data_IF_316533277947
#
_entry.id   IF_316533277947
#
_cell.length_a   1.000
_cell.length_b   1.000
_cell.length_c   1.000
_cell.angle_alpha   90.00
_cell.angle_beta   90.00
_cell.angle_gamma   90.00
#
_symmetry.space_group_name_H-M   'P 1'
#
loop_
_entity.id
_entity.type
_entity.pdbx_description
1 polymer ?
#
# COMPACT_ATOMS: atom_id res chain seq x y z
N UNK A 1 -17.54 -10.74 -2.76
CA UNK A 1 -17.06 -11.36 -4.25
C UNK A 1 -18.00 -10.84 -5.49
N UNK A 2 -17.42 -10.46 -6.30
CA UNK A 2 -18.26 -9.89 -7.30
C UNK A 2 -18.40 -8.62 -7.84
N UNK A 3 -17.48 -7.82 -7.18
CA UNK A 3 -17.36 -5.99 -6.93
C UNK A 3 -16.63 -5.90 -8.27
N UNK A 4 -16.27 -5.21 -9.13
CA UNK A 4 -15.70 -4.99 -10.54
C UNK A 4 -15.83 -6.00 -11.34
N UNK A 5 -16.60 -7.08 -11.18
CA UNK A 5 -16.89 -8.04 -12.30
C UNK A 5 -15.72 -9.23 -11.99
N UNK A 6 -15.23 -9.51 -10.91
CA UNK A 6 -13.99 -10.70 -10.00
C UNK A 6 -14.39 -10.88 -8.84
N UNK A 7 -13.98 -12.50 -9.29
CA UNK A 7 -14.60 -13.23 -8.14
C UNK A 7 -13.47 -13.52 -7.05
N UNK A 8 -12.15 -13.13 -7.18
CA UNK A 8 -11.09 -13.43 -6.68
C UNK A 8 -10.13 -12.55 -6.53
N UNK A 9 -9.19 -12.02 -5.52
CA UNK A 9 -8.35 -10.70 -4.96
C UNK A 9 -7.43 -10.23 -5.85
N UNK A 10 -7.45 -10.90 -7.51
CA UNK A 10 -6.70 -10.51 -8.24
C UNK A 10 -6.56 -9.38 -9.19
N UNK A 11 -6.38 -8.00 -8.23
CA UNK A 11 -6.08 -6.70 -8.70
C UNK A 11 -5.77 -5.72 -7.83
N UNK A 12 -5.61 -4.55 -7.81
CA UNK A 12 -4.87 -3.24 -6.60
C UNK A 12 -6.19 -2.83 -6.39
N UNK A 13 -7.57 -3.51 -6.10
CA UNK A 13 -8.45 -2.22 -5.54
C UNK A 13 -8.42 -2.31 -4.14
N UNK A 14 -9.08 -1.93 -3.60
CA UNK A 14 -8.99 -1.28 -2.35
C UNK A 14 -9.39 -3.06 -1.40
N UNK A 15 -10.75 -3.25 -2.23
CA UNK A 15 -11.27 -5.09 -1.54
C UNK A 15 -9.94 -6.25 -1.50
N UNK A 16 -9.05 -5.64 -2.80
CA UNK A 16 -8.26 -6.67 -3.00
C UNK A 16 -7.11 -6.73 -1.82
N UNK A 17 -6.50 -5.81 -1.46
CA UNK A 17 -5.70 -5.25 -0.42
C UNK A 17 -5.90 -4.96 0.80
N UNK A 18 -6.97 -4.49 1.25
CA UNK A 18 -7.28 -4.09 2.43
C UNK A 18 -7.56 -5.55 3.01
N UNK A 19 -6.71 -6.05 3.95
CA UNK A 19 -6.70 -7.24 4.92
C UNK A 19 -6.80 -6.72 6.37
N UNK A 20 -7.53 -8.04 7.12
CA UNK A 20 -7.70 -7.73 8.83
C UNK A 20 -5.62 -7.97 9.08
N UNK A 21 -4.80 -7.10 9.89
CA UNK A 21 -3.59 -7.42 10.48
C UNK A 21 -4.68 -7.03 12.07
N UNK A 22 -4.02 -8.75 12.88
CA UNK A 22 -4.42 -8.26 14.37
C UNK A 22 -2.84 -9.12 14.97
N UNK A 23 -2.34 -8.13 15.74
CA UNK A 23 -1.11 -8.66 16.59
C UNK A 23 -1.60 -8.63 18.07
N UNK A 24 -0.76 -9.60 18.70
CA UNK A 24 -1.06 -10.22 19.62
C UNK A 24 0.33 -10.57 20.37
N UNK A 25 0.50 -9.44 21.33
CA UNK A 25 1.85 -9.82 22.09
C UNK A 25 1.56 -9.40 23.54
N UNK A 26 2.57 -10.00 24.61
CA UNK A 26 2.59 -9.90 25.86
C UNK A 26 3.07 -8.80 26.62
N UNK A 27 4.08 -8.13 25.62
CA UNK A 27 4.43 -6.63 25.82
C UNK A 27 3.81 -5.84 25.92
N UNK A 28 2.30 -5.74 25.17
CA UNK A 28 1.72 -4.99 24.94
C UNK A 28 -0.35 -5.14 25.76
N UNK A 29 -0.78 -4.60 26.26
CA UNK A 29 -2.10 -4.79 27.24
C UNK A 29 -3.52 -4.38 26.18
N UNK A 30 -2.83 -3.41 25.43
CA UNK A 30 -4.24 -2.22 24.41
C UNK A 30 -4.80 -2.85 22.98
N UNK A 31 -5.86 -3.47 23.72
CA UNK A 31 -6.89 -3.80 22.63
C UNK A 31 -7.79 -2.43 21.56
N UNK A 32 -6.63 -1.62 20.85
CA UNK A 32 -6.78 -0.48 20.49
C UNK A 32 -6.79 -0.46 19.00
N UNK A 33 -7.47 -0.24 18.11
CA UNK A 33 -7.50 -0.29 16.93
C UNK A 33 -7.06 0.78 16.11
N UNK A 34 -6.15 0.57 15.30
CA UNK A 34 -5.43 2.13 14.15
C UNK A 34 -5.69 1.96 12.96
N UNK A 35 -5.70 3.25 12.31
CA UNK A 35 -5.88 3.20 11.00
C UNK A 35 -4.86 3.62 10.25
N UNK A 36 -3.27 3.69 10.98
CA UNK A 36 -2.21 3.51 10.33
C UNK A 36 -2.03 2.94 9.37
N UNK A 37 -1.24 3.14 8.24
CA UNK A 37 -1.15 2.45 7.06
C UNK A 37 -0.38 1.25 7.42
N UNK A 38 0.17 0.36 6.98
CA UNK A 38 0.94 -0.84 7.19
C UNK A 38 0.63 -1.49 5.83
N UNK A 39 1.95 -2.73 5.84
CA UNK A 39 2.09 -3.42 4.75
C UNK A 39 2.28 -5.31 5.19
N UNK A 40 2.05 -6.36 4.15
CA UNK A 40 3.01 -7.26 4.90
C UNK A 40 4.11 -7.52 5.43
N UNK A 41 5.45 -6.52 4.18
CA UNK A 41 6.53 -6.17 4.29
C UNK A 41 7.15 -5.56 5.83
N UNK A 42 6.16 -5.37 6.49
CA UNK A 42 6.20 -4.60 7.58
C UNK A 42 6.14 -6.10 8.90
N UNK A 43 6.22 -6.83 8.50
CA UNK A 43 5.60 -8.24 9.75
C UNK A 43 6.96 -8.62 10.11
N UNK A 44 7.67 -8.35 9.02
CA UNK A 44 9.14 -9.37 9.22
C UNK A 44 9.88 -8.31 10.77
N UNK A 45 10.09 -6.95 10.16
CA UNK A 45 11.33 -6.52 10.75
C UNK A 45 10.12 -6.41 12.39
N UNK A 46 8.53 -6.07 12.32
CA UNK A 46 7.84 -6.38 13.48
C UNK A 46 8.14 -7.51 14.41
N UNK A 47 8.34 -8.64 14.05
CA UNK A 47 8.78 -9.86 14.81
C UNK A 47 10.13 -9.85 15.02
N UNK A 48 11.26 -9.40 14.61
CA UNK A 48 12.30 -9.07 14.86
C UNK A 48 12.50 -8.48 15.97
N UNK A 49 11.90 -7.28 16.04
CA UNK A 49 11.61 -6.13 17.10
C UNK A 49 11.40 -6.36 18.63
N UNK A 50 10.30 -6.94 18.11
CA UNK A 50 9.15 -7.97 19.44
C UNK A 50 9.75 -9.29 19.96
N UNK A 51 10.80 -10.02 19.07
CA UNK A 51 12.09 -10.93 19.89
C UNK A 51 13.12 -10.63 20.23
N UNK A 52 13.29 -9.22 20.18
CA UNK A 52 14.97 -9.00 20.53
C UNK A 52 15.94 -9.70 19.50
N UNK A 53 15.75 -9.68 18.34
CA UNK A 53 16.31 -9.68 17.06
C UNK A 53 17.16 -9.33 16.46
N UNK A 54 18.26 -9.03 16.09
CA UNK A 54 18.21 -7.80 14.74
C UNK A 54 17.83 -8.30 13.76
N UNK A 55 17.04 -7.04 13.10
CA UNK A 55 16.49 -7.05 11.65
C UNK A 55 17.38 -7.07 10.41
N UNK A 56 17.78 -7.43 9.47
CA UNK A 56 18.72 -8.07 8.24
C UNK A 56 18.38 -6.55 7.54
N UNK A 57 19.43 -5.50 7.22
CA UNK A 57 19.37 -4.23 6.55
C UNK A 57 18.83 -4.02 5.38
N UNK A 58 18.69 -5.00 5.00
CA UNK A 58 18.25 -5.03 3.53
C UNK A 58 16.18 -5.02 3.89
N UNK A 59 15.72 -4.87 4.49
CA UNK A 59 14.40 -5.39 4.57
C UNK A 59 13.50 -3.63 4.26
N UNK A 60 12.64 -3.74 3.65
CA UNK A 60 11.91 -2.79 3.18
C UNK A 60 11.04 -2.52 3.89
N UNK A 61 10.70 -3.34 4.55
CA UNK A 61 9.30 -2.97 5.96
C UNK A 61 9.83 -2.07 6.84
N UNK A 62 9.02 -1.86 7.75
CA UNK A 62 9.19 -1.01 9.34
C UNK A 62 8.71 -1.58 9.82
N UNK A 63 8.85 -1.81 10.95
CA UNK A 63 8.72 -2.18 12.25
C UNK A 63 7.09 -1.24 12.73
N UNK A 64 5.77 -2.28 13.15
CA UNK A 64 4.96 -1.57 13.52
C UNK A 64 4.71 -1.29 15.30
N UNK A 65 5.81 -1.84 16.22
CA UNK A 65 5.93 -1.62 17.35
C UNK A 65 5.49 -0.58 18.02
N UNK A 66 5.73 0.47 17.34
CA UNK A 66 5.79 1.92 17.66
C UNK A 66 4.20 2.35 17.73
N UNK A 67 4.01 1.73 17.10
CA UNK A 67 1.74 1.91 16.57
C UNK A 67 0.89 0.94 17.37
N UNK A 68 1.67 0.18 18.08
CA UNK A 68 1.20 -1.08 18.94
C UNK A 68 1.87 -0.50 20.26
N UNK A 69 2.82 0.23 20.43
CA UNK A 69 2.91 1.44 21.54
C UNK A 69 1.87 2.08 21.55
N UNK A 70 1.98 2.79 20.33
CA UNK A 70 0.80 4.18 20.29
C UNK A 70 0.00 4.43 19.15
N UNK A 71 -1.49 3.71 18.90
CA UNK A 71 -2.16 3.49 18.11
C UNK A 71 -2.14 4.70 17.27
N UNK A 72 -2.10 5.94 17.70
CA UNK A 72 -1.74 7.54 16.91
C UNK A 72 -0.60 7.61 15.93
N UNK A 73 0.22 7.01 16.28
CA UNK A 73 1.49 6.73 15.24
C UNK A 73 0.83 6.39 13.89
N UNK A 74 1.39 7.48 13.19
CA UNK A 74 1.21 7.87 11.69
C UNK A 74 2.29 6.96 10.98
N UNK A 75 2.72 5.52 10.86
CA UNK A 75 3.77 4.92 10.42
C UNK A 75 4.20 5.54 9.03
N UNK A 76 3.12 5.53 8.23
CA UNK A 76 3.34 5.70 6.66
C UNK A 76 2.18 6.45 6.15
N UNK A 77 1.95 7.19 5.13
CA UNK A 77 1.62 8.48 4.51
C UNK A 77 0.68 7.35 3.22
N UNK A 78 0.97 6.17 3.27
CA UNK A 78 0.76 5.77 1.84
C UNK A 78 1.34 4.41 1.81
N UNK A 79 0.42 2.90 0.93
CA UNK A 79 1.22 2.33 0.77
C UNK A 79 1.29 1.52 -0.80
N UNK A 80 2.09 0.83 -1.07
CA UNK A 80 2.22 0.42 -2.50
C UNK A 80 1.79 -0.96 -2.30
N UNK A 81 1.06 -1.64 -3.49
CA UNK A 81 0.95 -2.40 -4.10
C UNK A 81 1.12 -2.86 -5.27
N UNK A 82 1.52 -4.21 -6.57
CA UNK A 82 1.75 -4.75 -7.17
C UNK A 82 1.12 -6.45 -7.36
N UNK A 83 -0.08 -6.28 -8.52
CA UNK A 83 -0.09 -7.58 -9.20
C UNK A 83 -0.11 -7.23 -10.54
N UNK A 84 0.92 -8.09 -11.44
CA UNK A 84 1.19 -8.55 -13.14
C UNK A 84 1.58 -7.24 -12.96
N UNK A 85 0.27 -6.38 -14.26
CA UNK A 85 0.99 -5.23 -14.86
C UNK A 85 0.19 -4.13 -13.91
N UNK A 86 -0.34 -4.08 -13.36
CA UNK A 86 -0.67 -3.15 -12.80
C UNK A 86 -0.03 -2.91 -10.71
N UNK A 87 0.37 -1.54 -10.74
CA UNK A 87 0.88 -1.28 -9.44
C UNK A 87 -0.02 -0.12 -9.20
N UNK A 88 0.01 -0.06 -8.07
CA UNK A 88 -0.96 1.07 -7.37
C UNK A 88 -0.61 1.40 -5.52
N UNK A 89 -0.43 3.06 -5.76
CA UNK A 89 -0.27 3.65 -4.40
C UNK A 89 -1.59 4.28 -4.06
N UNK A 90 -1.77 4.02 -2.62
CA UNK A 90 -2.59 4.10 -1.94
C UNK A 90 -2.54 5.03 -0.96
N UNK A 91 -3.25 6.27 -0.45
CA UNK A 91 -3.19 7.33 0.30
C UNK A 91 -4.68 7.70 0.93
N UNK A 92 -4.69 7.98 1.87
CA UNK A 92 -6.06 8.61 2.55
C UNK A 92 -6.63 8.99 1.88
N UNK A 93 -6.69 9.91 0.72
CA UNK A 93 -7.19 10.70 -0.05
C UNK A 93 -7.64 10.05 -1.48
N UNK A 94 -7.27 8.99 -2.06
CA UNK A 94 -6.82 8.67 -3.45
C UNK A 94 -6.15 7.39 -3.52
N UNK A 95 -6.66 6.45 -4.40
CA UNK A 95 -5.92 5.19 -4.90
C UNK A 95 -5.84 5.24 -6.20
N UNK A 96 -4.57 5.08 -6.47
CA UNK A 96 -4.14 5.23 -7.84
C UNK A 96 -3.18 4.19 -8.62
N UNK A 97 -3.75 3.57 -9.40
CA UNK A 97 -3.17 2.55 -10.17
C UNK A 97 -2.76 2.88 -12.06
N UNK A 98 -1.38 2.22 -12.10
CA UNK A 98 -0.91 2.09 -13.51
C UNK A 98 -0.58 0.77 -14.24
N UNK A 99 -0.90 0.68 -15.44
CA UNK A 99 -0.51 -0.52 -15.79
C UNK A 99 0.47 -0.71 -16.74
N UNK A 100 1.56 -1.14 -16.70
CA UNK A 100 2.60 -1.41 -17.54
C UNK A 100 3.17 -2.44 -18.28
N UNK A 101 3.20 -2.50 -19.43
CA UNK A 101 3.92 -4.09 -19.74
C UNK A 101 5.34 -4.17 -20.64
N UNK A 102 6.21 -4.59 -20.01
CA UNK A 102 7.18 -4.43 -21.01
C UNK A 102 7.71 -3.27 -21.07
N UNK A 103 7.82 -2.00 -20.22
CA UNK A 103 7.74 -0.58 -20.01
C UNK A 103 6.71 0.14 -21.06
N UNK A 104 5.96 -0.78 -21.78
CA UNK A 104 4.58 0.21 -22.43
C UNK A 104 3.48 0.66 -21.15
N UNK A 105 3.38 1.91 -21.16
CA UNK A 105 2.48 2.27 -20.69
C UNK A 105 0.96 2.02 -21.42
N UNK A 106 -0.21 1.16 -20.53
CA UNK A 106 -1.45 0.84 -20.86
C UNK A 106 -2.87 1.38 -20.39
N UNK A 107 -2.50 2.04 -19.54
CA UNK A 107 -3.61 2.96 -18.81
C UNK A 107 -3.14 3.22 -17.15
N UNK A 108 -4.21 4.07 -16.85
CA UNK A 108 -4.02 4.13 -15.22
C UNK A 108 -5.64 4.44 -14.79
N UNK A 109 -6.26 4.19 -13.61
CA UNK A 109 -7.11 4.83 -12.75
C UNK A 109 -6.83 5.30 -11.50
N UNK A 110 -8.05 6.43 -10.93
CA UNK A 110 -7.88 7.05 -10.25
C UNK A 110 -8.58 7.19 -9.58
N UNK A 111 -9.19 7.02 -8.12
CA UNK A 111 -10.27 6.98 -7.18
C UNK A 111 -10.16 7.74 -6.16
N UNK A 112 -11.11 8.49 -5.53
CA UNK A 112 -11.16 9.54 -4.79
C UNK A 112 -11.51 8.33 -3.48
N UNK A 113 -10.91 8.24 -2.89
CA UNK A 113 -11.33 7.12 -1.26
C UNK A 113 -11.84 8.19 -0.55
N UNK A 114 -11.74 8.98 -0.26
CA UNK A 114 -13.27 9.68 0.35
C UNK A 114 -15.18 9.67 0.07
N UNK A 115 -14.73 9.98 -0.99
CA UNK A 115 -16.05 9.76 -2.00
C UNK A 115 -16.69 8.91 -2.90
N UNK A 116 -15.20 7.90 -2.75
CA UNK A 116 -15.75 6.38 -3.69
C UNK A 116 -14.65 5.65 -3.00
N UNK A 117 -14.84 4.75 -1.57
CA UNK A 117 -14.26 3.96 -0.68
C UNK A 117 -13.82 2.69 -1.89
N UNK A 118 -15.11 2.10 -2.22
CA UNK A 118 -15.43 1.39 -3.24
C UNK A 118 -14.77 1.39 -4.67
N UNK A 119 -14.31 2.41 -5.01
CA UNK A 119 -13.54 2.79 -6.56
C UNK A 119 -14.44 2.49 -7.62
N UNK A 120 -15.54 2.57 -7.51
CA UNK A 120 -16.94 2.72 -8.85
C UNK A 120 -16.65 3.65 -9.89
N UNK A 121 -16.20 4.80 -9.50
CA UNK A 121 -16.74 5.91 -10.16
C UNK A 121 -14.41 6.40 -11.13
N UNK A 122 -14.17 5.73 -12.03
CA UNK A 122 -12.47 6.15 -12.43
C UNK A 122 -13.04 8.05 -13.09
N UNK A 123 -12.25 8.42 -11.74
CA UNK A 123 -11.66 9.87 -12.12
C UNK A 123 -10.49 10.27 -13.21
N UNK A 124 -9.57 9.60 -13.45
CA UNK A 124 -8.33 10.04 -14.24
C UNK A 124 -8.70 10.91 -15.00
N UNK A 125 -9.70 10.52 -16.18
CA UNK A 125 -9.90 11.00 -16.99
C UNK A 125 -10.09 12.61 -17.34
N UNK A 126 -11.16 12.96 -16.07
CA UNK A 126 -11.22 14.16 -15.89
C UNK A 126 -10.43 15.40 -15.92
N UNK A 127 -10.46 16.42 -16.90
CA UNK A 127 -9.90 17.48 -17.03
C UNK A 127 -8.66 17.91 -15.72
N UNK A 128 -9.89 18.16 -14.75
CA UNK A 128 -9.64 18.83 -13.37
C UNK A 128 -8.12 17.68 -12.60
N UNK A 129 -8.42 16.84 -13.03
CA UNK A 129 -7.30 15.92 -12.21
C UNK A 129 -6.56 15.71 -13.29
N UNK A 130 -5.63 16.07 -13.68
CA UNK A 130 -4.57 16.15 -15.14
C UNK A 130 -3.15 16.08 -14.06
N UNK A 131 -2.88 16.99 -13.24
CA UNK A 131 -2.29 17.07 -11.90
C UNK A 131 -2.25 16.30 -11.27
N UNK A 132 -3.23 15.88 -10.62
CA UNK A 132 -3.33 15.14 -9.39
C UNK A 132 -2.75 13.56 -10.08
N UNK A 133 -3.13 13.04 -11.55
CA UNK A 133 -2.38 11.65 -11.98
C UNK A 133 -0.98 12.08 -11.95
N UNK A 134 -0.80 13.18 -12.47
CA UNK A 134 0.88 13.40 -12.60
C UNK A 134 1.59 13.40 -11.56
N UNK A 135 1.01 13.70 -10.57
CA UNK A 135 1.59 13.47 -9.28
C UNK A 135 1.73 11.66 -8.78
N UNK A 136 0.85 11.36 -8.53
CA UNK A 136 0.09 9.84 -8.36
C UNK A 136 1.76 8.96 -9.61
N UNK A 137 1.99 9.28 -10.59
CA UNK A 137 2.59 8.41 -11.63
C UNK A 137 3.90 8.88 -11.29
N UNK A 138 4.05 10.09 -10.82
CA UNK A 138 5.65 10.45 -9.98
C UNK A 138 6.07 9.59 -8.87
N UNK A 139 4.99 9.60 -8.14
CA UNK A 139 5.29 8.69 -6.96
C UNK A 139 5.61 7.34 -7.20
N UNK A 140 4.71 6.44 -8.15
CA UNK A 140 5.13 5.21 -8.63
C UNK A 140 5.75 4.99 -9.05
N UNK A 141 6.50 5.67 -9.68
CA UNK A 141 8.19 6.11 -10.34
C UNK A 141 9.11 6.04 -9.76
N UNK A 142 8.86 6.52 -8.48
CA UNK A 142 9.88 6.62 -7.58
C UNK A 142 9.57 5.46 -6.49
N UNK A 143 9.01 4.86 -6.30
CA UNK A 143 8.69 3.95 -5.79
C UNK A 143 9.20 2.10 -6.40
N UNK A 144 9.12 2.42 -8.18
CA UNK A 144 9.89 1.33 -9.27
C UNK A 144 11.42 1.71 -8.92
N UNK A 145 11.98 2.49 -9.03
CA UNK A 145 13.41 3.20 -8.92
C UNK A 145 13.71 2.38 -7.34
N UNK A 146 13.32 2.62 -5.94
CA UNK A 146 13.47 1.83 -5.00
C UNK A 146 13.61 0.68 -5.22
N UNK A 147 12.81 -0.08 -5.32
CA UNK A 147 12.49 -1.47 -5.45
C UNK A 147 13.41 -2.09 -6.66
N UNK A 148 13.82 -1.31 -7.58
CA UNK A 148 14.66 -2.14 -8.73
C UNK A 148 16.03 -1.53 -7.98
N UNK A 149 16.45 -1.30 -7.13
CA UNK A 149 17.79 -0.67 -6.31
C UNK A 149 17.77 -1.63 -5.35
N UNK A 150 17.20 -2.87 -5.30
CA UNK A 150 17.06 -3.78 -3.80
C UNK A 150 18.03 -4.65 -4.46
N UNK A 151 19.25 -5.02 -3.77
CA UNK A 151 20.50 -5.82 -4.06
C UNK A 151 20.16 -7.52 -3.77
N UNK A 152 19.32 -7.92 -3.42
CA UNK A 152 18.50 -8.97 -3.51
C UNK A 152 17.82 -9.65 -4.53
N UNK A 153 17.59 -8.80 -5.23
CA UNK A 153 16.38 -9.59 -6.61
C UNK A 153 17.44 -8.92 -8.02
N UNK A 154 18.60 -8.55 -8.01
CA UNK A 154 19.43 -8.77 -9.03
C UNK A 154 20.35 -9.69 -9.06
#
# INVERSE_FOLDING_TARGET
LGEHGFWCKHSTFYEAVHVPLIISSPKFSNNIPTDSFTELVDIYPTLCELTDIEAPSYLQGQSLVSVLEDSSVELKKEIYTRYKQGEAVIDKDYSYTEFVKNGQYLGNMLYDMNSDRKQNEDISKKSSNLELVKYYSQKLKAMRAFVDQDPIIN
#
